data_IF_458843571103
#
_entry.id   IF_458843571103
#
_cell.length_a   1.000
_cell.length_b   1.000
_cell.length_c   1.000
_cell.angle_alpha   90.00
_cell.angle_beta   90.00
_cell.angle_gamma   90.00
#
_symmetry.space_group_name_H-M   'P 1'
#
loop_
_entity.id
_entity.type
_entity.pdbx_description
1 polymer ?
#
# COMPACT_ATOMS: atom_id res chain seq x y z
N UNK A 1 -14.33 -4.07 -16.33
CA UNK A 1 -13.17 -4.62 -17.24
C UNK A 1 -13.05 -6.01 -15.91
N UNK A 2 -12.75 -6.89 -16.69
CA UNK A 2 -12.45 -8.37 -16.05
C UNK A 2 -11.45 -8.96 -16.35
N UNK A 3 -10.46 -9.68 -15.64
CA UNK A 3 -9.13 -9.79 -15.52
C UNK A 3 -8.79 -11.02 -14.69
N UNK A 4 -7.58 -11.73 -15.24
CA UNK A 4 -7.44 -12.93 -14.63
C UNK A 4 -5.78 -12.75 -13.84
N UNK A 5 -5.33 -11.09 -14.06
CA UNK A 5 -4.12 -10.99 -13.56
C UNK A 5 -4.71 -10.37 -12.05
N UNK A 6 -3.28 -10.98 -11.30
CA UNK A 6 -2.92 -10.73 -9.92
C UNK A 6 -3.16 -9.32 -9.41
N UNK A 7 -2.64 -8.51 -10.33
CA UNK A 7 -2.33 -7.02 -9.99
C UNK A 7 -2.82 -6.21 -11.30
N UNK A 8 -4.18 -6.21 -11.56
CA UNK A 8 -4.62 -5.88 -12.76
C UNK A 8 -4.74 -4.06 -12.93
N UNK A 9 -4.37 -2.87 -12.06
CA UNK A 9 -4.40 -1.89 -11.28
C UNK A 9 -3.99 -1.72 -10.07
N UNK A 10 -2.90 -0.59 -10.64
CA UNK A 10 -2.50 0.31 -9.04
C UNK A 10 -3.15 1.09 -8.28
N UNK A 11 -3.63 0.76 -7.20
CA UNK A 11 -4.51 1.32 -6.39
C UNK A 11 -3.96 1.95 -5.44
N UNK A 12 -4.22 3.45 -5.01
CA UNK A 12 -4.09 4.45 -4.03
C UNK A 12 -5.13 4.11 -3.04
N UNK A 13 -4.76 4.07 -1.50
CA UNK A 13 -5.72 3.67 -0.20
C UNK A 13 -6.69 4.82 -0.53
N UNK A 14 -6.95 5.99 -1.10
CA UNK A 14 -8.04 6.92 -0.80
C UNK A 14 -8.54 7.00 -2.31
N UNK A 15 -8.07 5.81 -3.22
CA UNK A 15 -9.00 5.06 -4.16
C UNK A 15 -10.19 5.77 -3.90
N UNK A 16 -11.49 6.44 -4.80
CA UNK A 16 -12.75 6.10 -4.86
C UNK A 16 -13.16 6.29 -6.68
N UNK A 17 -12.43 5.56 -7.05
CA UNK A 17 -12.95 5.09 -8.84
C UNK A 17 -13.18 3.93 -8.82
N UNK A 18 -12.64 3.22 -7.91
CA UNK A 18 -12.55 1.29 -8.50
C UNK A 18 -13.18 0.89 -7.56
N UNK A 19 -14.78 -0.11 -7.57
CA UNK A 19 -15.06 -1.15 -6.90
C UNK A 19 -14.51 -2.21 -7.15
N UNK A 20 -13.67 -2.91 -6.15
CA UNK A 20 -13.51 -4.18 -7.06
C UNK A 20 -13.71 -5.71 -6.49
N UNK A 21 -14.11 -6.40 -7.09
CA UNK A 21 -15.02 -7.72 -6.78
C UNK A 21 -13.90 -9.03 -7.44
N UNK A 22 -13.53 -9.56 -5.87
CA UNK A 22 -13.23 -10.31 -6.67
C UNK A 22 -14.01 -11.84 -6.32
N UNK A 23 -14.31 -12.64 -7.93
CA UNK A 23 -15.27 -13.82 -7.78
C UNK A 23 -14.25 -14.68 -7.54
N UNK A 24 -14.77 -15.50 -6.49
CA UNK A 24 -13.85 -17.04 -5.87
C UNK A 24 -13.21 -17.71 -7.53
N UNK A 25 -12.54 -17.87 -7.94
CA UNK A 25 -11.57 -18.49 -8.80
C UNK A 25 -12.35 -20.18 -8.75
N UNK A 26 -12.62 -21.13 -9.79
CA UNK A 26 -13.12 -22.76 -9.57
C UNK A 26 -11.54 -22.96 -8.84
N UNK A 27 -10.75 -22.38 -8.37
CA UNK A 27 -9.75 -23.06 -7.10
C UNK A 27 -10.23 -22.78 -5.89
N UNK A 28 -10.86 -21.87 -5.49
CA UNK A 28 -11.03 -21.23 -4.56
C UNK A 28 -12.78 -21.44 -3.98
N UNK A 29 -13.70 -22.03 -4.78
CA UNK A 29 -14.76 -22.38 -4.82
C UNK A 29 -14.80 -23.90 -5.18
N UNK A 30 -15.77 -24.67 -3.99
CA UNK A 30 -15.79 -26.50 -4.34
C UNK A 30 -15.57 -26.49 -5.67
N UNK A 31 -14.79 -27.49 -6.01
CA UNK A 31 -14.15 -28.43 -7.19
C UNK A 31 -15.78 -29.04 -8.45
N UNK A 32 -17.04 -28.41 -7.08
CA UNK A 32 -18.06 -29.17 -7.59
C UNK A 32 -18.62 -28.88 -9.77
N UNK A 33 -17.97 -27.91 -10.15
CA UNK A 33 -18.43 -28.15 -11.68
C UNK A 33 -17.53 -27.12 -12.48
N UNK A 34 -16.09 -27.79 -12.18
CA UNK A 34 -14.68 -27.06 -12.56
C UNK A 34 -14.71 -27.45 -14.34
N UNK A 35 -15.52 -29.12 -14.28
CA UNK A 35 -15.36 -29.47 -15.58
C UNK A 35 -17.29 -30.11 -16.13
N UNK A 36 -17.71 -29.31 -15.17
CA UNK A 36 -19.11 -29.85 -15.54
C UNK A 36 -20.11 -29.44 -16.51
N UNK A 37 -18.94 -29.59 -17.85
CA UNK A 37 -19.81 -29.09 -18.86
C UNK A 37 -21.17 -29.35 -19.04
N UNK A 38 -21.98 -30.34 -18.39
CA UNK A 38 -23.49 -30.00 -18.69
C UNK A 38 -23.95 -28.99 -18.14
N UNK A 39 -23.72 -28.81 -16.84
CA UNK A 39 -24.39 -27.71 -15.83
C UNK A 39 -23.57 -26.15 -16.38
N UNK A 40 -22.70 -26.14 -17.38
CA UNK A 40 -22.30 -24.63 -18.22
C UNK A 40 -23.17 -24.76 -19.39
N UNK A 41 -23.60 -25.73 -20.14
CA UNK A 41 -24.27 -25.70 -20.96
C UNK A 41 -25.81 -25.43 -20.96
N UNK A 42 -26.34 -25.85 -19.52
CA UNK A 42 -28.04 -25.34 -19.02
C UNK A 42 -28.18 -24.28 -18.97
N UNK A 43 -26.89 -23.66 -17.65
CA UNK A 43 -26.21 -22.39 -17.94
C UNK A 43 -26.47 -21.45 -18.79
N UNK A 44 -25.55 -21.73 -19.88
CA UNK A 44 -25.87 -20.65 -21.08
C UNK A 44 -26.73 -21.00 -21.99
N UNK A 45 -28.10 -22.10 -21.59
CA UNK A 45 -28.94 -22.18 -22.76
C UNK A 45 -30.20 -21.32 -21.75
N UNK A 46 -29.63 -21.19 -20.40
CA UNK A 46 -30.89 -20.29 -19.68
C UNK A 46 -30.84 -19.02 -19.75
N UNK A 47 -30.21 -18.05 -21.01
CA UNK A 47 -29.77 -16.74 -21.27
C UNK A 47 -31.26 -16.71 -22.18
N UNK A 48 -32.35 -17.15 -22.14
CA UNK A 48 -33.65 -16.84 -23.15
C UNK A 48 -34.14 -15.14 -23.13
N UNK A 49 -34.62 -14.71 -24.02
CA UNK A 49 -35.50 -13.43 -24.51
C UNK A 49 -36.22 -13.25 -23.14
N UNK A 50 -36.77 -13.95 -22.39
CA UNK A 50 -37.55 -14.01 -21.39
C UNK A 50 -36.56 -13.48 -20.01
N UNK A 51 -35.64 -14.36 -19.71
CA UNK A 51 -34.57 -13.78 -18.67
C UNK A 51 -34.37 -12.30 -19.09
N UNK A 52 -33.66 -12.12 -20.49
CA UNK A 52 -33.32 -10.39 -20.23
C UNK A 52 -34.30 -9.80 -20.00
N UNK A 53 -35.69 -9.58 -20.69
CA UNK A 53 -36.75 -9.37 -20.25
C UNK A 53 -37.03 -9.05 -18.86
N UNK A 54 -36.95 -10.14 -18.02
CA UNK A 54 -36.92 -10.21 -16.38
C UNK A 54 -35.98 -9.05 -15.61
N UNK A 55 -34.72 -9.51 -16.48
CA UNK A 55 -33.63 -8.97 -15.84
C UNK A 55 -33.54 -7.18 -16.39
N UNK A 56 -34.20 -6.71 -17.57
CA UNK A 56 -34.58 -5.63 -17.45
C UNK A 56 -35.37 -4.75 -16.67
N UNK A 57 -36.65 -5.54 -16.84
CA UNK A 57 -37.75 -5.09 -16.11
C UNK A 57 -37.23 -4.57 -14.39
N UNK A 58 -36.60 -6.12 -13.76
CA UNK A 58 -35.80 -6.14 -12.33
C UNK A 58 -34.75 -4.52 -12.34
N UNK A 59 -33.72 -4.22 -13.31
CA UNK A 59 -33.03 -3.01 -13.05
C UNK A 59 -33.98 -1.98 -13.29
N UNK A 60 -34.80 -1.58 -14.62
CA UNK A 60 -35.95 -0.21 -14.09
C UNK A 60 -36.18 -0.10 -13.33
N UNK A 61 -37.31 -0.94 -12.35
CA UNK A 61 -37.74 -0.79 -11.62
C UNK A 61 -36.95 -1.04 -9.93
N UNK A 62 -35.72 -1.02 -9.84
CA UNK A 62 -35.03 -0.75 -8.70
C UNK A 62 -35.11 0.74 -8.16
N UNK A 63 -35.69 0.74 -6.76
CA UNK A 63 -35.66 2.31 -6.19
C UNK A 63 -33.95 2.50 -6.08
N UNK A 64 -33.19 3.69 -6.46
CA UNK A 64 -31.96 3.93 -6.16
C UNK A 64 -31.68 5.07 -5.74
N UNK A 65 -33.08 5.67 -5.18
CA UNK A 65 -32.83 7.21 -4.84
C UNK A 65 -31.61 7.23 -3.17
N UNK A 66 -31.56 6.46 -3.07
CA UNK A 66 -30.25 6.17 -1.40
C UNK A 66 -29.32 5.79 -2.54
N UNK A 67 -29.21 5.51 -3.66
CA UNK A 67 -28.11 5.34 -4.01
C UNK A 67 -26.82 6.21 -4.29
N UNK A 68 -25.79 6.15 -3.89
CA UNK A 68 -24.64 7.03 -4.03
C UNK A 68 -23.31 6.72 -4.94
N UNK A 69 -22.95 6.74 -6.20
CA UNK A 69 -22.11 6.17 -6.82
C UNK A 69 -21.07 6.63 -6.19
N UNK A 70 -20.37 7.82 -5.29
CA UNK A 70 -19.05 7.64 -5.02
C UNK A 70 -18.84 7.16 -3.38
N UNK A 71 -20.12 6.40 -3.30
CA UNK A 71 -19.99 5.98 -1.68
C UNK A 71 -19.40 4.47 -2.34
N UNK A 72 -17.72 4.32 -2.69
CA UNK A 72 -17.40 2.67 -2.97
C UNK A 72 -17.36 2.49 -1.69
N UNK A 73 -17.27 1.24 -1.71
CA UNK A 73 -16.96 0.30 -0.34
C UNK A 73 -15.64 -0.28 -0.24
N UNK A 74 -15.02 -0.11 0.69
CA UNK A 74 -13.33 -1.04 0.86
C UNK A 74 -13.75 -2.58 0.97
N UNK A 75 -13.47 -3.36 0.05
CA UNK A 75 -13.88 -4.76 -0.29
C UNK A 75 -12.39 -4.89 0.20
N UNK A 76 -12.16 -6.76 0.69
CA UNK A 76 -11.35 -7.12 1.16
C UNK A 76 -9.81 -7.36 -0.01
N UNK A 77 -10.67 -8.01 -1.22
CA UNK A 77 -10.17 -7.75 -2.71
C UNK A 77 -9.55 -6.19 -2.90
N UNK A 78 -9.97 -5.08 -2.44
CA UNK A 78 -9.12 -3.99 -2.95
C UNK A 78 -8.45 -3.41 -1.75
N UNK A 79 -9.17 -3.86 -0.23
CA UNK A 79 -7.69 -3.61 0.69
C UNK A 79 -6.11 -4.54 0.29
N UNK A 80 -6.44 -5.81 -0.52
CA UNK A 80 -5.18 -6.58 -0.96
C UNK A 80 -4.33 -6.12 -1.96
N UNK A 81 -5.22 -5.52 -2.88
CA UNK A 81 -4.81 -4.67 -4.20
C UNK A 81 -3.88 -3.46 -3.96
N UNK A 82 -4.58 -2.55 -3.02
CA UNK A 82 -4.11 -1.54 -2.25
C UNK A 82 -2.42 -1.90 -1.89
N UNK A 83 -2.76 -2.85 -0.96
CA UNK A 83 -1.86 -3.59 0.06
C UNK A 83 -0.25 -3.96 -1.66
N UNK A 84 -0.90 -4.71 -2.26
CA UNK A 84 -0.01 -4.82 -3.48
C UNK A 84 0.71 -4.04 -4.18
N UNK A 85 -0.31 -2.85 -4.15
CA UNK A 85 0.36 -1.49 -5.36
C UNK A 85 0.81 -0.60 -4.52
N UNK A 86 1.76 -1.08 -3.21
CA UNK A 86 2.75 -0.23 -2.69
C UNK A 86 4.09 -0.23 -3.41
N UNK A 87 4.35 1.04 -3.28
CA UNK A 87 6.11 1.34 -3.67
C UNK A 87 7.11 0.60 -2.72
N UNK A 88 7.99 0.90 -2.86
CA UNK A 88 9.41 0.03 -2.30
C UNK A 88 9.49 1.08 -1.08
N UNK A 89 9.57 2.55 -1.51
CA UNK A 89 9.54 3.27 -0.58
C UNK A 89 8.49 3.56 0.74
N UNK A 90 6.92 3.34 0.00
CA UNK A 90 6.30 3.09 0.95
C UNK A 90 6.65 2.09 1.93
N UNK A 91 7.27 0.69 2.02
CA UNK A 91 7.47 -0.50 2.48
C UNK A 91 8.26 0.48 3.49
N UNK A 92 9.19 0.68 3.08
CA UNK A 92 10.41 1.61 4.25
C UNK A 92 10.12 2.84 4.98
N UNK A 93 8.83 3.52 4.43
CA UNK A 93 8.66 4.08 5.33
C UNK A 93 7.60 3.54 6.59
N UNK A 94 6.65 2.53 6.09
CA UNK A 94 5.98 2.42 6.80
C UNK A 94 6.85 1.21 7.97
N UNK A 95 8.16 0.52 7.84
CA UNK A 95 8.57 -0.32 8.49
C UNK A 95 9.57 1.08 9.52
N UNK A 96 9.47 1.88 9.13
CA UNK A 96 10.43 2.78 10.01
C UNK A 96 9.37 4.12 10.40
N UNK A 97 8.33 4.22 10.38
CA UNK A 97 7.39 5.41 10.08
C UNK A 97 7.54 6.03 11.55
N UNK A 98 7.91 5.27 13.17
CA UNK A 98 7.77 6.16 14.04
C UNK A 98 9.42 7.32 13.97
N UNK A 99 10.35 6.93 13.21
CA UNK A 99 11.62 7.48 13.08
C UNK A 99 11.62 8.38 11.57
N UNK A 100 10.43 8.05 10.78
CA UNK A 100 10.33 9.29 9.67
C UNK A 100 9.35 10.41 10.53
N UNK A 101 8.66 9.85 11.74
CA UNK A 101 7.72 11.17 12.65
C UNK A 101 8.56 12.11 13.68
N UNK A 102 9.82 11.49 13.68
CA UNK A 102 10.72 12.04 14.73
C UNK A 102 12.05 12.84 14.29
N UNK A 103 12.21 12.44 12.83
CA UNK A 103 13.04 12.62 11.82
C UNK A 103 14.36 11.72 11.66
N UNK A 104 14.36 10.71 10.74
CA UNK A 104 15.71 9.84 10.35
C UNK A 104 16.40 10.34 9.55
N UNK A 105 17.84 9.90 10.57
CA UNK A 105 19.19 10.33 9.67
C UNK A 105 18.96 10.28 7.52
N UNK A 106 19.56 11.19 6.99
CA UNK A 106 19.62 10.78 5.35
C UNK A 106 20.17 9.55 4.82
N UNK A 107 21.69 9.62 5.93
CA UNK A 107 22.45 8.56 5.95
C UNK A 107 22.42 7.21 5.89
N UNK A 108 21.72 6.86 6.83
CA UNK A 108 20.81 5.94 7.96
C UNK A 108 19.84 5.22 6.36
N UNK A 109 19.02 5.79 6.12
CA UNK A 109 18.16 6.56 4.93
C UNK A 109 18.44 5.25 3.42
N UNK A 110 19.27 6.15 3.18
CA UNK A 110 19.65 5.18 1.80
C UNK A 110 20.59 4.07 1.97
N UNK A 111 20.70 3.61 3.07
CA UNK A 111 20.89 2.15 3.55
C UNK A 111 20.02 1.20 2.94
N UNK A 112 18.69 1.64 2.99
CA UNK A 112 17.35 0.54 3.00
C UNK A 112 16.82 1.17 1.35
N UNK A 113 17.68 1.69 0.87
CA UNK A 113 17.37 1.71 -0.78
C UNK A 113 17.91 0.32 -1.52
N UNK A 114 15.86 0.02 -2.35
CA UNK A 114 16.00 -1.43 -2.79
C UNK A 114 17.38 -1.32 -3.92
N UNK A 115 18.09 -2.76 -4.07
CA UNK A 115 19.04 -2.87 -4.97
C UNK A 115 19.20 -2.25 -6.47
N UNK A 116 18.19 -3.14 -6.66
CA UNK A 116 17.65 -2.35 -8.19
C UNK A 116 17.60 -0.98 -8.46
N UNK A 117 17.31 -0.06 -7.37
CA UNK A 117 17.06 1.69 -7.54
C UNK A 117 18.24 2.19 -7.94
N UNK A 118 18.77 3.05 -8.66
CA UNK A 118 19.55 4.28 -8.50
C UNK A 118 19.64 5.04 -7.02
N UNK A 119 20.33 5.80 -6.25
CA UNK A 119 20.82 6.35 -5.05
C UNK A 119 19.66 7.79 -5.56
N UNK A 120 19.87 8.69 -6.89
CA UNK A 120 19.24 9.55 -7.43
C UNK A 120 17.49 9.43 -7.20
N UNK A 121 16.91 7.99 -7.70
CA UNK A 121 15.29 7.78 -7.53
C UNK A 121 15.17 7.91 -6.75
N UNK A 122 15.72 6.82 -5.80
CA UNK A 122 15.34 6.64 -4.32
C UNK A 122 15.05 8.13 -3.73
N UNK A 123 15.87 9.02 -3.60
CA UNK A 123 15.85 10.26 -2.98
C UNK A 123 14.86 11.02 -3.93
N UNK A 124 14.68 11.18 -4.84
CA UNK A 124 13.53 11.58 -5.61
C UNK A 124 12.43 11.23 -4.91
N UNK A 125 12.19 10.07 -5.20
CA UNK A 125 10.36 9.70 -4.32
C UNK A 125 10.59 10.04 -3.06
N UNK A 126 11.39 9.56 -2.27
CA UNK A 126 11.18 10.24 -0.98
C UNK A 126 11.28 11.82 -0.84
N UNK A 127 11.67 12.41 -1.58
CA UNK A 127 11.17 14.32 -1.57
C UNK A 127 9.98 14.67 -2.06
N UNK A 128 9.18 13.32 -2.24
CA UNK A 128 7.67 13.85 -2.31
C UNK A 128 7.09 13.49 -1.51
N UNK A 129 7.61 12.69 -0.22
CA UNK A 129 6.91 12.48 0.72
C UNK A 129 7.20 12.91 2.31
N UNK A 130 8.42 13.50 1.90
CA UNK A 130 9.21 14.17 3.42
C UNK A 130 10.22 15.38 2.96
N UNK A 131 9.83 16.28 4.13
CA UNK A 131 10.47 17.34 3.91
C UNK A 131 11.75 17.12 4.82
N UNK A 132 13.44 17.83 4.29
CA UNK A 132 14.27 18.09 4.56
C UNK A 132 15.02 18.87 5.30
N UNK A 133 15.43 18.31 6.62
CA UNK A 133 15.52 18.94 7.63
C UNK A 133 16.69 19.23 8.28
N UNK A 134 18.01 19.99 8.78
CA UNK A 134 18.55 19.89 10.01
C UNK A 134 18.60 20.28 11.14
N UNK A 135 18.65 19.16 11.94
CA UNK A 135 18.48 19.17 13.63
C UNK A 135 20.02 18.33 14.10
N UNK A 136 20.24 18.81 15.08
CA UNK A 136 21.33 18.12 16.32
C UNK A 136 20.98 16.98 16.54
N UNK A 137 21.26 15.96 16.59
CA UNK A 137 21.56 14.74 16.82
C UNK A 137 22.82 14.19 17.89
N UNK A 138 22.79 13.74 19.16
CA UNK A 138 23.57 13.90 20.08
C UNK A 138 25.15 15.09 19.95
N UNK A 139 24.91 15.92 19.53
CA UNK A 139 25.24 17.05 19.53
C UNK A 139 25.81 17.58 17.93
N UNK A 140 25.62 16.54 17.18
CA UNK A 140 25.90 16.78 15.25
C UNK A 140 24.92 16.89 14.91
N UNK A 141 25.19 18.45 14.08
CA UNK A 141 24.20 18.77 12.88
C UNK A 141 23.87 17.98 11.79
N UNK A 142 23.06 17.38 11.92
CA UNK A 142 22.29 15.75 10.89
C UNK A 142 21.35 16.53 10.18
N UNK A 143 21.11 15.81 8.52
CA UNK A 143 20.62 16.01 7.74
C UNK A 143 19.55 14.72 8.17
N UNK A 144 18.19 15.39 7.77
CA UNK A 144 16.85 14.10 8.42
C UNK A 144 15.81 14.71 7.23
N UNK A 145 15.19 13.12 7.07
CA UNK A 145 13.72 13.45 6.42
C UNK A 145 12.68 13.45 7.27
N UNK A 146 11.82 13.89 7.35
CA UNK A 146 10.94 14.07 8.62
C UNK A 146 9.64 13.59 7.50
N UNK A 147 8.57 12.90 7.68
CA UNK A 147 7.49 12.87 6.62
C UNK A 147 6.93 14.39 6.98
N UNK A 148 5.69 14.08 5.64
CA UNK A 148 5.28 15.34 5.67
C UNK A 148 3.79 15.35 6.63
N UNK A 149 3.04 16.16 6.76
CA UNK A 149 1.77 16.22 7.69
C UNK A 149 1.29 15.13 6.89
N UNK A 150 0.39 15.69 5.39
CA UNK A 150 -0.54 14.63 5.03
C UNK A 150 -0.08 13.51 4.45
N UNK A 151 1.30 13.17 4.53
CA UNK A 151 1.62 11.58 4.65
C UNK A 151 1.39 10.92 5.52
N UNK A 152 1.52 11.62 6.98
CA UNK A 152 1.43 11.01 7.95
C UNK A 152 -0.06 10.39 8.21
N UNK A 153 -1.08 11.12 7.69
CA UNK A 153 -2.52 10.96 7.90
C UNK A 153 -2.67 9.82 7.03
N UNK A 154 -2.03 9.35 5.77
CA UNK A 154 -2.26 8.62 4.58
C UNK A 154 -1.57 7.27 5.09
N UNK A 155 -0.42 7.18 6.25
CA UNK A 155 0.17 6.01 6.19
C UNK A 155 -0.80 5.96 7.73
N UNK A 156 -1.09 6.81 8.58
CA UNK A 156 -1.59 6.11 9.97
C UNK A 156 -3.27 5.29 9.27
N UNK A 157 -3.68 5.35 8.18
CA UNK A 157 -5.07 4.78 7.92
C UNK A 157 -4.50 3.46 7.18
N UNK A 158 -3.03 2.90 6.88
CA UNK A 158 -2.51 2.25 5.90
C UNK A 158 -1.88 1.01 6.97
N UNK A 159 -1.23 1.30 7.97
CA UNK A 159 -0.44 0.79 8.62
C UNK A 159 -2.01 -0.16 9.28
N UNK A 160 -1.02 -1.78 9.13
CA UNK A 160 -1.61 -2.67 10.67
C UNK A 160 -1.34 -2.99 11.66
N UNK A 161 -1.96 -3.72 12.45
CA UNK A 161 -1.12 -3.57 13.97
C UNK A 161 0.31 -4.13 13.69
N UNK A 162 0.49 -5.30 13.06
CA UNK A 162 2.01 -5.86 12.28
C UNK A 162 3.14 -4.93 11.96
N UNK A 163 2.52 -4.05 10.86
CA UNK A 163 3.62 -2.93 10.66
C UNK A 163 3.60 -1.48 11.73
N UNK A 164 3.09 -1.69 12.78
CA UNK A 164 3.29 -0.34 13.94
C UNK A 164 4.10 -1.35 14.94
N UNK A 165 3.64 -2.66 15.33
CA UNK A 165 4.72 -3.33 15.81
C UNK A 165 6.24 -3.11 15.28
N UNK A 166 6.31 -3.40 13.85
CA UNK A 166 7.33 -3.74 13.27
C UNK A 166 8.36 -1.96 13.39
N UNK A 167 7.71 -1.16 13.52
CA UNK A 167 7.93 0.09 13.05
C UNK A 167 8.07 0.50 14.85
N UNK A 168 7.52 0.12 15.94
CA UNK A 168 8.48 0.48 17.15
C UNK A 168 9.71 -0.15 17.28
N UNK A 169 9.56 -1.87 17.03
CA UNK A 169 10.84 -2.29 17.40
C UNK A 169 11.99 -1.83 16.57
N UNK A 170 11.92 -1.48 15.53
CA UNK A 170 13.27 -0.75 14.82
C UNK A 170 13.15 0.81 15.16
N UNK A 171 12.25 1.35 15.92
CA UNK A 171 12.65 2.76 16.62
C UNK A 171 13.57 2.39 17.82
N UNK A 172 12.93 1.56 18.27
CA UNK A 172 13.77 1.30 20.05
C UNK A 172 15.00 0.70 19.58
N UNK A 173 15.34 -0.01 18.49
CA UNK A 173 16.84 -0.37 18.16
C UNK A 173 17.31 0.93 17.85
N UNK A 174 16.85 1.75 16.81
CA UNK A 174 17.68 2.83 16.27
C UNK A 174 17.97 4.17 18.11
N UNK A 175 16.95 4.13 18.85
CA UNK A 175 17.17 5.21 19.91
C UNK A 175 18.03 4.28 20.46
N UNK A 176 18.44 2.83 20.91
CA UNK A 176 19.61 2.12 21.70
C UNK A 176 21.05 2.55 20.90
N UNK A 177 20.83 2.53 19.67
CA UNK A 177 21.86 2.72 19.27
C UNK A 177 22.58 4.39 19.11
N UNK A 178 21.35 5.17 19.04
CA UNK A 178 21.97 6.50 19.48
C UNK A 178 22.32 6.63 20.80
N UNK A 179 21.62 6.42 21.70
CA UNK A 179 22.20 6.33 23.26
C UNK A 179 23.54 6.01 23.50
N UNK A 180 24.00 4.40 22.89
CA UNK A 180 25.49 4.20 23.22
C UNK A 180 26.21 4.71 22.10
N UNK A 181 26.23 5.94 21.47
CA UNK A 181 27.28 6.45 20.59
C UNK A 181 27.66 5.72 19.02
N UNK A 182 27.04 4.65 18.78
CA UNK A 182 28.20 4.05 17.78
C UNK A 182 27.70 4.05 16.44
N UNK A 183 26.50 4.82 16.09
CA UNK A 183 25.69 5.25 14.49
C UNK A 183 26.89 5.94 13.74
N UNK A 184 26.76 6.99 14.56
CA UNK A 184 26.84 8.77 14.02
C UNK A 184 28.08 8.66 13.74
N UNK A 185 29.24 8.00 14.41
CA UNK A 185 30.56 8.04 13.69
C UNK A 185 30.94 7.01 12.76
N UNK A 186 30.12 5.71 12.73
CA UNK A 186 30.50 5.15 11.14
C UNK A 186 29.88 5.55 10.00
N UNK A 187 28.60 6.19 10.27
CA UNK A 187 27.71 6.85 8.60
C UNK A 187 28.32 8.44 8.73
N UNK A 188 29.51 8.92 9.26
CA UNK A 188 29.83 10.42 8.89
C UNK A 188 31.34 10.42 8.58
N UNK A 189 31.87 8.70 8.77
CA UNK A 189 33.28 8.00 8.28
C UNK A 189 32.77 7.75 6.59
N UNK A 190 32.02 7.09 6.64
CA UNK A 190 31.01 6.45 4.84
C UNK A 190 30.92 7.73 4.27
N UNK A 191 30.84 8.86 4.45
CA UNK A 191 30.47 9.81 3.91
C UNK A 191 31.04 10.98 3.36
N UNK A 192 32.65 10.61 4.52
CA UNK A 192 33.63 11.18 4.25
C UNK A 192 34.56 10.93 2.94
N UNK A 193 34.45 9.37 1.72
CA UNK A 193 35.37 8.77 1.58
C UNK A 193 34.37 8.96 0.29
N UNK A 194 33.58 9.66 -0.83
CA UNK A 194 32.82 9.75 -1.69
C UNK A 194 32.96 11.23 -2.11
#
# INVERSE_FOLDING_TARGET
>A
YETNADMPVQLDIDDRRHLICACNTVHQVIEEHKEDVDYFNELSQSYTQEFYENLMTFLLERDISYFNPTLIPMTEAKKQLINVSRSPVDDVIMEHYVQFKQGIPIALINQFKPQNWLLKTYKNAMVHKCEEQRIYINGLRTKVYILNRDQQSYYDKMMNEEDTETSNANYQKYKKTIEDDGLIEQVVQETKDE
#
